data_IF_316608233727
#
_entry.id   IF_316608233727
#
_cell.length_a   1.000
_cell.length_b   1.000
_cell.length_c   1.000
_cell.angle_alpha   90.00
_cell.angle_beta   90.00
_cell.angle_gamma   90.00
#
_symmetry.space_group_name_H-M   'P 1'
#
loop_
_entity.id
_entity.type
_entity.pdbx_description
1 polymer ?
#
# COMPACT_ATOMS: atom_id res chain seq x y z
N UNK A 1 -13.95 -2.66 -73.88
CA UNK A 1 -14.04 -1.45 -72.89
C UNK A 1 -14.53 -1.61 -71.55
N UNK A 2 -15.28 -3.33 -71.22
CA UNK A 2 -15.63 -3.75 -70.64
C UNK A 2 -14.49 -4.19 -69.16
N UNK A 3 -13.48 -4.68 -69.76
CA UNK A 3 -11.75 -5.42 -69.66
C UNK A 3 -11.02 -4.16 -68.88
N UNK A 4 -10.90 -2.99 -69.64
CA UNK A 4 -10.42 -1.90 -68.99
C UNK A 4 -10.88 -1.57 -67.92
N UNK A 5 -12.01 -1.16 -68.00
CA UNK A 5 -13.34 -1.09 -66.38
C UNK A 5 -12.74 -1.48 -65.97
N UNK A 6 -12.97 -3.02 -65.80
CA UNK A 6 -12.48 -3.65 -64.40
C UNK A 6 -11.15 -3.42 -63.62
N UNK A 7 -10.37 -3.24 -64.57
CA UNK A 7 -8.51 -3.54 -64.51
C UNK A 7 -8.51 -1.82 -63.11
N UNK A 8 -9.28 -0.84 -63.84
CA UNK A 8 -9.40 0.61 -63.13
C UNK A 8 -9.91 0.29 -61.84
N UNK A 9 -11.33 -0.92 -61.87
CA UNK A 9 -11.96 -0.35 -60.65
C UNK A 9 -11.15 -1.72 -59.26
N UNK A 10 -10.51 -2.66 -60.15
CA UNK A 10 -9.70 -3.22 -59.47
C UNK A 10 -8.47 -2.85 -58.74
N UNK A 11 -7.89 -2.08 -59.09
CA UNK A 11 -6.85 -0.83 -59.33
C UNK A 11 -7.04 -0.05 -57.90
N UNK A 12 -8.25 0.57 -58.05
CA UNK A 12 -8.82 1.72 -57.24
C UNK A 12 -9.02 0.60 -55.94
N UNK A 13 -9.48 -0.58 -55.88
CA UNK A 13 -10.02 -1.19 -54.51
C UNK A 13 -8.55 -1.47 -53.97
N UNK A 14 -7.71 -1.87 -54.91
CA UNK A 14 -6.54 -2.65 -53.78
C UNK A 14 -5.55 -1.27 -53.40
N UNK A 15 -5.77 -0.20 -53.82
CA UNK A 15 -4.96 1.31 -53.77
C UNK A 15 -6.11 1.46 -52.06
N UNK A 16 -7.80 1.57 -52.53
CA UNK A 16 -8.15 2.16 -51.32
C UNK A 16 -7.82 0.95 -49.88
N UNK A 17 -7.74 -0.01 -50.53
CA UNK A 17 -7.13 -1.04 -48.77
C UNK A 17 -5.84 -1.00 -48.40
N UNK A 18 -5.01 -0.58 -49.67
CA UNK A 18 -3.69 -0.10 -48.97
C UNK A 18 -3.11 0.86 -48.09
N UNK A 19 -4.43 1.74 -48.54
CA UNK A 19 -4.68 3.29 -47.50
C UNK A 19 -5.16 2.95 -46.30
N UNK A 20 -6.30 2.13 -46.05
CA UNK A 20 -6.80 1.62 -44.97
C UNK A 20 -6.23 0.71 -43.75
N UNK A 21 -5.25 0.16 -44.57
CA UNK A 21 -4.56 -0.96 -43.63
C UNK A 21 -3.17 0.06 -43.40
N UNK A 22 -2.83 0.91 -44.42
CA UNK A 22 -2.00 2.29 -43.75
C UNK A 22 -2.02 2.81 -42.76
N UNK A 23 -3.94 3.44 -42.71
CA UNK A 23 -4.43 4.06 -41.40
C UNK A 23 -4.07 3.54 -39.80
N UNK A 24 -4.52 1.90 -39.98
CA UNK A 24 -4.86 1.13 -39.37
C UNK A 24 -3.72 1.05 -38.75
N UNK A 25 -2.57 0.80 -39.69
CA UNK A 25 -1.21 0.75 -38.83
C UNK A 25 -0.40 2.10 -38.25
N UNK A 26 -0.95 3.29 -38.72
CA UNK A 26 -0.52 4.09 -38.17
C UNK A 26 -1.11 4.29 -36.99
N UNK A 27 -2.68 4.15 -37.04
CA UNK A 27 -3.17 4.08 -35.59
C UNK A 27 -2.47 3.48 -34.50
N UNK A 28 -2.64 1.80 -35.02
CA UNK A 28 -1.95 0.96 -33.33
C UNK A 28 -0.68 1.26 -33.82
N UNK A 29 0.14 1.78 -34.40
CA UNK A 29 1.81 1.94 -34.16
C UNK A 29 2.20 2.62 -33.13
N UNK A 30 1.44 3.34 -32.72
CA UNK A 30 1.80 4.64 -31.97
C UNK A 30 1.46 4.58 -30.36
N UNK A 31 0.43 3.37 -30.65
CA UNK A 31 0.09 2.29 -29.34
C UNK A 31 1.44 2.16 -28.84
N UNK A 32 1.97 0.80 -30.14
CA UNK A 32 3.06 0.24 -29.94
C UNK A 32 4.41 1.00 -29.44
N UNK A 33 4.47 1.80 -30.06
CA UNK A 33 5.36 2.86 -29.69
C UNK A 33 5.80 3.65 -28.42
N UNK A 34 4.46 3.96 -27.72
CA UNK A 34 4.25 4.17 -26.58
C UNK A 34 4.27 2.96 -24.99
N UNK A 35 3.87 1.73 -26.05
CA UNK A 35 4.50 0.49 -25.20
C UNK A 35 5.79 0.18 -24.99
N UNK A 36 6.32 0.46 -25.79
CA UNK A 36 8.11 0.08 -26.05
C UNK A 36 8.61 1.38 -25.36
N UNK A 37 8.06 2.67 -25.43
CA UNK A 37 8.52 3.80 -24.52
C UNK A 37 8.37 3.17 -23.22
N UNK A 38 7.31 2.81 -22.18
CA UNK A 38 6.67 2.49 -20.84
C UNK A 38 7.68 1.09 -20.48
N UNK A 39 7.98 0.29 -21.76
CA UNK A 39 9.09 -1.17 -21.42
C UNK A 39 10.84 -0.69 -21.38
N UNK A 40 11.00 0.52 -21.92
CA UNK A 40 12.10 0.87 -22.11
C UNK A 40 12.35 2.35 -21.10
N UNK A 41 11.20 2.54 -20.25
CA UNK A 41 11.64 3.37 -18.96
C UNK A 41 11.65 2.41 -18.30
N UNK A 42 13.30 2.10 -17.20
CA UNK A 42 13.25 1.46 -16.35
C UNK A 42 11.73 1.22 -15.63
N UNK A 43 11.26 0.27 -15.36
CA UNK A 43 10.38 0.29 -13.86
C UNK A 43 11.32 0.12 -12.84
N UNK A 44 11.52 1.57 -12.35
CA UNK A 44 11.69 1.78 -11.29
C UNK A 44 10.68 2.66 -10.75
N UNK A 45 9.59 1.52 -9.96
CA UNK A 45 9.36 1.86 -8.96
C UNK A 45 10.02 2.62 -8.08
N UNK A 46 10.67 3.65 -8.17
CA UNK A 46 10.94 4.34 -7.44
C UNK A 46 9.45 5.03 -6.47
N UNK A 47 9.32 4.03 -5.12
CA UNK A 47 8.89 4.57 -4.25
C UNK A 47 9.50 5.94 -3.61
N UNK A 48 9.44 6.68 -4.16
CA UNK A 48 8.67 7.88 -3.79
C UNK A 48 7.64 7.70 -2.97
N UNK A 49 8.11 7.44 -1.57
CA UNK A 49 7.20 8.31 -0.48
C UNK A 49 6.62 9.28 -0.69
N UNK A 50 5.14 9.57 -0.65
CA UNK A 50 4.68 10.86 -0.84
C UNK A 50 5.63 11.80 0.02
N UNK A 51 6.32 12.87 -0.03
CA UNK A 51 7.49 13.57 0.67
C UNK A 51 6.33 14.83 0.80
N UNK A 52 5.61 14.50 1.68
CA UNK A 52 5.05 15.46 2.21
C UNK A 52 6.01 16.21 3.57
N UNK A 53 5.73 17.35 3.96
CA UNK A 53 6.62 17.90 5.09
C UNK A 53 6.86 17.10 6.04
N UNK A 54 8.39 17.50 6.43
CA UNK A 54 9.16 16.91 7.34
C UNK A 54 8.37 17.13 8.53
N UNK A 55 8.52 15.81 9.82
CA UNK A 55 8.20 16.27 10.94
C UNK A 55 9.35 17.31 11.84
N UNK A 56 8.25 18.16 12.11
CA UNK A 56 8.79 19.69 13.04
C UNK A 56 8.98 21.11 12.16
N UNK A 57 8.71 20.20 10.46
CA UNK A 57 8.72 21.50 9.73
C UNK A 57 7.50 22.46 9.51
N UNK A 58 7.80 23.93 10.00
CA UNK A 58 6.11 24.64 10.15
C UNK A 58 5.39 24.83 8.94
N UNK A 59 4.29 24.10 8.87
CA UNK A 59 3.38 24.38 7.86
C UNK A 59 3.19 26.12 7.18
N UNK A 60 3.52 26.63 6.13
CA UNK A 60 3.17 27.81 5.54
C UNK A 60 1.93 28.69 5.98
N UNK A 61 1.82 29.69 6.49
CA UNK A 61 0.63 30.26 7.21
C UNK A 61 -0.21 30.42 5.62
N UNK A 62 -1.62 30.25 5.74
CA UNK A 62 -2.87 30.24 5.08
C UNK A 62 -3.79 30.96 5.53
N UNK A 63 -5.16 31.77 4.95
CA UNK A 63 -5.83 32.02 4.96
C UNK A 63 -6.90 31.91 4.07
N UNK A 64 -7.83 30.83 4.50
CA UNK A 64 -9.18 30.82 3.68
C UNK A 64 -10.51 31.14 3.79
N UNK A 65 -11.42 31.03 2.82
CA UNK A 65 -12.87 31.27 3.29
C UNK A 65 -13.20 29.69 4.16
N UNK A 66 -14.27 29.80 5.24
CA UNK A 66 -15.19 28.54 5.05
C UNK A 66 -16.50 28.82 5.05
N UNK A 67 -17.13 27.60 4.97
CA UNK A 67 -18.20 27.72 4.55
C UNK A 67 -19.24 28.67 4.45
N UNK A 68 -19.22 29.82 5.24
CA UNK A 68 -20.36 30.98 5.92
C UNK A 68 -19.56 32.09 5.08
N UNK A 69 -18.02 32.02 4.35
CA UNK A 69 -17.84 33.36 3.64
C UNK A 69 -16.42 33.74 4.38
N UNK A 70 -16.58 33.24 5.69
CA UNK A 70 -15.87 34.16 7.05
C UNK A 70 -14.13 33.57 6.71
N UNK A 71 -13.46 34.61 6.33
CA UNK A 71 -12.23 34.05 6.37
C UNK A 71 -11.65 33.43 7.37
N UNK A 72 -10.89 32.12 7.52
CA UNK A 72 -10.19 31.73 8.43
C UNK A 72 -8.87 31.61 8.52
N UNK A 73 -7.68 31.84 9.38
CA UNK A 73 -6.51 31.50 9.42
C UNK A 73 -6.08 30.31 10.15
N UNK A 74 -4.90 29.71 9.23
CA UNK A 74 -4.07 29.01 10.70
C UNK A 74 -3.81 29.23 11.88
N UNK A 75 -3.52 30.34 12.05
CA UNK A 75 -2.90 31.35 13.22
C UNK A 75 -4.05 31.01 14.23
N UNK A 76 -5.27 30.81 13.47
CA UNK A 76 -6.58 30.71 15.25
C UNK A 76 -6.15 29.19 15.70
N UNK A 77 -6.05 28.41 15.15
CA UNK A 77 -5.78 26.57 15.14
C UNK A 77 -4.67 26.63 16.63
N UNK A 78 -3.38 27.70 16.29
CA UNK A 78 -2.48 27.58 17.46
C UNK A 78 -2.83 27.42 19.01
N UNK A 79 -1.89 27.25 19.53
CA UNK A 79 -1.95 26.61 21.16
C UNK A 79 -2.90 25.32 21.61
N UNK A 80 -3.47 24.63 20.09
CA UNK A 80 -4.01 23.47 20.18
C UNK A 80 -3.16 22.60 19.10
N UNK A 81 -3.49 21.04 19.15
CA UNK A 81 -2.88 20.22 17.75
C UNK A 81 -4.13 20.05 16.86
N UNK A 82 -3.81 20.23 15.32
CA UNK A 82 -4.95 20.38 14.68
C UNK A 82 -4.58 19.24 13.37
N UNK A 83 -5.64 18.41 13.37
CA UNK A 83 -5.61 17.41 12.36
C UNK A 83 -6.05 18.12 10.89
N UNK A 84 -5.25 18.74 10.26
CA UNK A 84 -5.46 19.03 8.94
C UNK A 84 -5.36 17.83 7.99
N UNK A 85 -6.86 18.10 7.39
CA UNK A 85 -7.01 16.85 6.13
C UNK A 85 -7.73 17.30 5.09
N UNK A 86 -6.88 17.14 4.01
CA UNK A 86 -7.21 17.50 2.40
C UNK A 86 -7.76 16.53 1.86
N UNK A 87 -8.78 17.05 1.53
CA UNK A 87 -10.30 16.39 1.25
C UNK A 87 -10.99 16.89 -0.02
N UNK A 88 -11.86 16.14 -0.90
CA UNK A 88 -13.09 16.68 -1.51
C UNK A 88 -14.86 15.61 -1.30
N UNK A 89 -15.68 16.58 -1.09
CA UNK A 89 -16.75 15.71 -1.84
C UNK A 89 -17.16 14.72 -3.11
N UNK A 90 -16.07 15.01 -4.23
CA UNK A 90 -16.14 14.71 -5.14
C UNK A 90 -15.25 13.34 -5.28
N UNK A 91 -14.12 13.29 -4.43
CA UNK A 91 -13.57 11.66 -4.03
C UNK A 91 -14.45 11.11 -3.35
N UNK A 92 -14.02 9.58 -4.15
CA UNK A 92 -15.37 8.73 -3.10
C UNK A 92 -14.63 7.86 -2.04
N UNK A 93 -13.00 7.86 -2.25
CA UNK A 93 -12.37 7.48 -0.59
C UNK A 93 -12.65 8.57 0.39
N UNK A 94 -12.93 10.09 -0.02
CA UNK A 94 -12.98 11.30 0.98
C UNK A 94 -14.38 10.58 2.07
N UNK A 95 -15.98 10.27 0.59
CA UNK A 95 -17.16 10.34 1.20
C UNK A 95 -16.78 8.68 2.11
N UNK A 96 -16.23 7.97 1.82
CA UNK A 96 -15.85 6.72 2.45
C UNK A 96 -15.49 6.87 3.69
N UNK A 97 -14.42 8.04 4.44
CA UNK A 97 -13.78 8.28 5.46
C UNK A 97 -14.70 9.49 6.34
N UNK A 98 -15.76 9.99 5.64
CA UNK A 98 -16.49 10.73 6.43
C UNK A 98 -17.54 10.99 7.55
N UNK A 99 -17.77 9.36 7.89
CA UNK A 99 -18.93 9.13 8.48
C UNK A 99 -17.83 9.22 10.04
N UNK A 100 -17.04 8.10 10.11
CA UNK A 100 -16.16 8.04 10.64
C UNK A 100 -15.61 9.26 11.28
N UNK A 101 -14.78 10.04 10.62
CA UNK A 101 -14.41 10.92 10.93
C UNK A 101 -14.99 11.91 11.78
N UNK A 102 -16.67 11.80 11.82
CA UNK A 102 -17.89 13.25 12.38
C UNK A 102 -17.98 12.25 13.89
N UNK A 103 -17.71 10.62 13.64
CA UNK A 103 -17.89 10.33 15.19
C UNK A 103 -16.27 10.10 15.79
N UNK A 104 -15.25 10.65 15.27
CA UNK A 104 -14.05 11.03 16.02
C UNK A 104 -13.74 12.70 16.85
N UNK A 105 -14.92 12.85 15.91
CA UNK A 105 -14.56 14.34 16.16
C UNK A 105 -14.63 15.25 17.61
N UNK A 106 -15.23 14.23 18.51
CA UNK A 106 -15.51 14.64 19.15
C UNK A 106 -14.75 14.08 21.15
N UNK A 107 -14.14 12.84 20.32
CA UNK A 107 -12.75 12.17 21.11
C UNK A 107 -11.60 12.99 20.46
N UNK A 108 -11.28 13.87 19.67
CA UNK A 108 -10.50 14.68 19.19
C UNK A 108 -10.17 16.23 20.39
N UNK A 109 -11.40 16.38 20.00
CA UNK A 109 -11.93 17.63 20.58
C UNK A 109 -11.39 17.27 22.33
N UNK A 110 -11.77 16.22 23.24
CA UNK A 110 -11.30 15.82 24.23
C UNK A 110 -9.99 16.21 24.46
N UNK A 111 -9.06 15.36 23.69
CA UNK A 111 -7.45 15.57 23.67
C UNK A 111 -7.05 16.95 22.99
N UNK A 112 -7.88 17.56 23.13
CA UNK A 112 -7.40 19.09 22.62
C UNK A 112 -6.90 18.95 21.07
N UNK A 113 -7.52 18.64 20.38
CA UNK A 113 -7.01 18.38 18.76
C UNK A 113 -8.30 18.74 18.28
N UNK A 114 -8.29 19.89 17.03
CA UNK A 114 -9.30 20.32 16.16
C UNK A 114 -9.56 19.63 14.77
N UNK A 115 -9.82 18.56 14.69
CA UNK A 115 -10.33 18.52 12.87
C UNK A 115 -10.42 19.93 12.35
N UNK A 116 -9.73 19.89 11.37
CA UNK A 116 -9.70 21.09 9.91
C UNK A 116 -9.80 20.93 8.39
N UNK A 117 -10.65 20.80 8.04
CA UNK A 117 -10.96 19.63 6.50
C UNK A 117 -10.78 21.12 5.52
N UNK A 118 -10.17 20.79 4.37
CA UNK A 118 -9.40 21.89 3.80
C UNK A 118 -9.99 21.10 1.85
N UNK A 119 -10.88 21.76 1.56
CA UNK A 119 -11.79 21.12 0.28
C UNK A 119 -11.54 22.22 -1.18
N UNK A 120 -11.37 21.39 -1.98
CA UNK A 120 -10.90 22.41 -3.55
C UNK A 120 -12.73 22.26 -4.10
N UNK A 121 -14.16 21.56 -3.53
CA UNK A 121 -15.16 21.29 -3.94
C UNK A 121 -15.73 22.63 -3.70
N UNK A 122 -17.12 22.75 -4.45
CA UNK A 122 -18.32 23.89 -3.66
C UNK A 122 -18.69 24.09 -2.32
N UNK A 123 -18.73 25.40 -1.62
CA UNK A 123 -19.29 25.89 -0.26
C UNK A 123 -20.48 24.74 -0.34
N UNK A 124 -21.58 24.39 -1.31
CA UNK A 124 -22.54 23.72 -1.48
C UNK A 124 -22.51 22.31 -1.13
N UNK A 125 -21.34 21.74 -1.67
CA UNK A 125 -20.95 20.31 -2.14
C UNK A 125 -20.55 19.71 -0.89
N UNK A 126 -19.30 20.79 0.37
CA UNK A 126 -19.28 20.56 1.17
C UNK A 126 -20.00 20.31 2.51
N UNK A 127 -21.47 21.45 2.42
CA UNK A 127 -22.23 21.63 3.24
C UNK A 127 -23.08 20.13 3.38
N UNK A 128 -23.37 19.64 1.82
CA UNK A 128 -24.43 18.41 1.87
C UNK A 128 -23.61 17.36 2.28
N UNK A 129 -22.81 17.42 2.29
CA UNK A 129 -21.92 16.16 2.73
C UNK A 129 -21.51 15.77 4.28
N UNK A 130 -21.27 17.24 4.86
CA UNK A 130 -20.92 17.55 5.92
C UNK A 130 -22.57 17.40 6.91
N UNK A 131 -23.62 17.89 6.27
CA UNK A 131 -24.83 17.47 7.40
C UNK A 131 -25.53 16.29 7.19
N UNK A 132 -24.94 15.31 5.96
CA UNK A 132 -25.32 14.01 5.96
C UNK A 132 -24.31 13.33 6.94
N UNK A 133 -22.92 13.58 6.95
CA UNK A 133 -22.92 12.32 7.87
C UNK A 133 -22.33 13.41 9.53
N UNK A 134 -22.65 14.39 9.48
CA UNK A 134 -22.70 15.05 11.02
C UNK A 134 -21.13 15.66 11.23
N UNK A 135 -20.49 16.08 10.18
CA UNK A 135 -18.76 16.62 10.23
C UNK A 135 -19.42 18.31 11.17
N UNK A 136 -18.86 18.25 12.08
CA UNK A 136 -19.33 19.65 12.88
C UNK A 136 -18.10 20.45 12.58
N UNK A 137 -16.85 20.32 11.78
CA UNK A 137 -15.98 20.53 11.95
C UNK A 137 -15.72 21.84 10.66
N UNK A 138 -14.42 22.94 10.84
CA UNK A 138 -14.46 23.71 10.20
C UNK A 138 -13.88 23.11 8.86
N UNK A 139 -14.41 23.47 7.55
CA UNK A 139 -14.49 23.30 6.18
C UNK A 139 -13.53 24.40 5.91
N UNK A 140 -12.55 24.81 5.05
CA UNK A 140 -12.14 25.88 4.72
C UNK A 140 -12.58 25.20 2.77
N UNK A 141 -12.33 26.51 1.66
CA UNK A 141 -12.12 25.99 0.80
C UNK A 141 -11.03 26.69 -0.20
N UNK A 142 -10.23 25.81 -1.00
CA UNK A 142 -9.34 26.23 -1.51
C UNK A 142 -9.72 26.40 -2.84
N UNK A 143 -8.89 26.92 -3.93
CA UNK A 143 -9.40 26.57 -5.46
C UNK A 143 -8.18 25.25 -5.69
N UNK A 144 -8.13 24.68 -6.38
CA UNK A 144 -7.52 23.78 -7.12
C UNK A 144 -6.36 23.81 -7.41
N UNK A 145 -5.65 25.25 -8.16
CA UNK A 145 -5.31 26.23 -8.61
C UNK A 145 -4.04 26.88 -7.71
N UNK A 146 -4.84 27.09 -6.10
CA UNK A 146 -4.14 27.71 -5.14
C UNK A 146 -4.24 26.79 -3.80
N UNK A 147 -4.03 25.38 -4.04
CA UNK A 147 -3.80 24.43 -3.23
C UNK A 147 -3.07 24.89 -2.29
N UNK A 148 -3.31 24.69 -1.22
CA UNK A 148 -2.22 24.67 0.42
C UNK A 148 -0.31 23.84 -0.27
N UNK A 149 0.55 24.76 -0.20
CA UNK A 149 2.38 24.31 -0.89
C UNK A 149 2.09 22.86 -0.01
N UNK A 150 1.77 22.65 1.08
CA UNK A 150 1.98 21.68 2.33
C UNK A 150 0.90 20.32 1.24
N UNK A 151 0.00 20.37 0.31
CA UNK A 151 -0.56 19.41 -0.65
C UNK A 151 -0.32 19.55 -1.95
N UNK A 152 0.43 20.49 -2.33
CA UNK A 152 0.63 20.74 -3.98
C UNK A 152 0.77 19.82 -4.61
N UNK A 153 0.94 18.56 -4.35
CA UNK A 153 1.49 17.29 -5.49
C UNK A 153 0.70 16.06 -4.91
N UNK A 154 -0.20 16.03 -3.68
CA UNK A 154 -0.80 15.03 -2.68
C UNK A 154 -2.58 14.94 -3.29
N UNK A 155 -2.95 13.84 -3.41
CA UNK A 155 -4.33 13.46 -3.64
C UNK A 155 -4.81 13.78 -2.52
N UNK A 156 -6.29 13.02 -2.22
CA UNK A 156 -6.84 13.01 -1.46
C UNK A 156 -7.53 12.03 -1.30
N UNK A 157 -8.18 11.48 -0.20
CA UNK A 157 -7.63 12.19 1.52
C UNK A 157 -6.53 12.33 1.42
N UNK A 158 -5.57 13.08 2.44
CA UNK A 158 -4.37 13.44 2.89
C UNK A 158 -4.52 14.07 3.92
N UNK A 159 -3.56 14.19 4.63
CA UNK A 159 -3.80 14.74 6.00
C UNK A 159 -2.11 15.00 7.20
N UNK A 160 -2.41 16.26 7.87
CA UNK A 160 -1.06 16.47 8.34
C UNK A 160 -1.49 17.01 10.35
N UNK A 161 -1.14 15.88 10.95
CA UNK A 161 -1.26 16.68 12.16
C UNK A 161 -0.14 17.52 12.95
N UNK A 162 -0.69 18.34 12.99
CA UNK A 162 0.33 19.59 13.32
C UNK A 162 -0.25 19.91 15.10
N UNK A 163 1.07 20.20 15.67
CA UNK A 163 1.57 20.46 17.05
C UNK A 163 0.90 22.09 17.49
N UNK A 164 0.61 22.47 18.74
CA UNK A 164 0.59 23.80 18.75
C UNK A 164 1.12 24.90 18.61
N UNK A 165 2.30 25.06 17.77
CA UNK A 165 2.62 25.70 17.31
C UNK A 165 2.67 26.09 15.70
N UNK A 166 1.78 25.12 14.97
CA UNK A 166 1.67 25.12 13.47
C UNK A 166 2.74 23.95 12.74
N UNK A 167 3.49 23.24 13.30
CA UNK A 167 4.48 22.41 13.01
C UNK A 167 3.87 20.94 12.44
N UNK A 168 4.28 20.24 11.54
CA UNK A 168 3.88 18.58 11.16
C UNK A 168 4.59 17.84 12.82
N UNK A 169 3.86 17.20 13.13
CA UNK A 169 3.84 16.50 14.49
C UNK A 169 4.02 14.81 13.97
N UNK A 170 3.52 14.85 12.46
CA UNK A 170 3.52 13.12 12.21
C UNK A 170 3.88 13.42 10.87
N UNK A 171 4.07 11.76 10.52
CA UNK A 171 4.46 12.07 9.18
C UNK A 171 3.10 12.45 7.68
N UNK A 172 3.08 12.47 6.75
CA UNK A 172 2.00 12.49 5.55
C UNK A 172 1.23 11.57 6.06
N UNK A 173 -0.29 11.25 5.99
CA UNK A 173 -1.14 10.72 6.19
C UNK A 173 -1.80 10.55 4.71
N UNK A 174 -1.41 9.27 3.86
CA UNK A 174 -1.81 9.69 2.41
C UNK A 174 -3.04 8.06 2.30
N UNK A 175 -3.85 8.76 1.76
CA UNK A 175 -5.37 7.77 1.43
C UNK A 175 -6.44 7.40 2.64
N UNK A 176 -7.40 6.99 2.50
CA UNK A 176 -8.69 6.61 3.52
C UNK A 176 -7.98 5.99 4.80
N UNK A 177 -7.56 4.74 4.88
CA UNK A 177 -7.12 3.92 5.83
C UNK A 177 -6.06 4.81 6.38
N UNK A 178 -4.65 5.25 5.89
CA UNK A 178 -3.54 5.90 6.75
C UNK A 178 -4.29 7.53 7.38
N UNK A 179 -5.36 8.21 7.18
CA UNK A 179 -5.94 9.52 7.64
C UNK A 179 -6.56 8.99 8.66
N UNK A 180 -7.42 8.04 8.78
CA UNK A 180 -7.83 7.21 9.96
C UNK A 180 -7.51 6.73 10.70
N UNK A 181 -6.13 6.05 10.41
CA UNK A 181 -5.46 5.51 11.51
C UNK A 181 -5.08 6.52 12.53
N UNK A 182 -4.62 7.66 11.90
CA UNK A 182 -4.14 9.03 12.39
C UNK A 182 -4.84 9.98 13.04
N UNK A 183 -6.30 9.69 12.96
CA UNK A 183 -7.03 10.24 13.47
C UNK A 183 -7.70 9.14 15.03
N UNK A 184 -7.59 7.82 15.08
CA UNK A 184 -7.84 6.78 15.79
C UNK A 184 -6.49 6.98 16.68
N UNK A 185 -5.64 6.81 16.76
CA UNK A 185 -3.71 7.06 17.33
C UNK A 185 -4.36 8.54 18.09
N UNK A 186 -4.72 9.82 17.09
CA UNK A 186 -4.58 10.74 18.02
C UNK A 186 -5.91 10.76 18.86
N UNK A 187 -6.87 10.56 19.16
CA UNK A 187 -8.26 9.90 19.98
C UNK A 187 -7.39 9.35 21.39
N UNK A 188 -7.03 8.23 20.96
CA UNK A 188 -6.65 6.74 21.74
C UNK A 188 -5.15 7.65 22.68
N UNK A 189 -4.08 8.91 22.29
CA UNK A 189 -3.21 9.85 22.64
C UNK A 189 -2.13 8.85 23.23
N UNK A 190 -1.08 9.88 23.23
CA UNK A 190 0.44 9.52 24.05
C UNK A 190 -0.04 9.06 25.11
N UNK A 191 0.79 7.63 24.70
CA UNK A 191 0.99 6.90 26.53
C UNK A 191 1.68 7.70 27.30
N UNK A 192 1.95 7.92 28.40
CA UNK A 192 2.82 8.64 29.04
C UNK A 192 3.98 7.50 29.68
N UNK A 193 5.15 8.58 29.03
CA UNK A 193 6.32 7.70 28.82
C UNK A 193 6.38 7.49 30.30
N UNK A 194 6.44 6.10 30.61
CA UNK A 194 7.61 5.39 31.94
C UNK A 194 9.04 5.05 31.17
N UNK A 195 10.16 5.37 31.35
CA UNK A 195 10.83 4.84 31.58
C UNK A 195 11.93 4.22 30.18
N UNK A 196 12.73 5.33 29.65
CA UNK A 196 13.32 4.84 28.31
C UNK A 196 13.03 3.35 27.95
N UNK A 197 12.18 3.42 26.70
CA UNK A 197 13.17 2.50 25.37
C UNK A 197 12.73 3.88 24.51
N UNK A 198 13.82 4.16 24.39
CA UNK A 198 13.95 5.60 23.73
C UNK A 198 13.59 5.31 22.16
N UNK A 199 12.61 5.58 21.64
CA UNK A 199 11.59 5.57 20.41
C UNK A 199 12.39 6.58 19.25
N UNK A 200 13.24 6.06 18.88
CA UNK A 200 14.12 6.42 17.13
C UNK A 200 12.86 6.93 16.52
N UNK A 201 13.58 8.05 15.58
CA UNK A 201 12.29 8.33 14.41
C UNK A 201 11.94 7.54 13.47
N UNK A 202 11.11 7.85 12.58
CA UNK A 202 11.18 6.79 12.01
C UNK A 202 11.79 6.08 10.67
N UNK A 203 12.74 7.49 10.76
CA UNK A 203 14.08 7.33 9.48
C UNK A 203 14.70 6.23 10.77
N UNK A 204 14.52 6.45 11.79
CA UNK A 204 15.63 5.16 12.86
C UNK A 204 14.63 3.93 13.13
N UNK A 205 13.33 3.90 12.82
CA UNK A 205 12.37 2.76 12.80
C UNK A 205 12.91 1.54 12.32
N UNK A 206 13.86 0.74 12.96
CA UNK A 206 14.40 -0.36 12.16
C UNK A 206 13.28 -1.87 12.13
N UNK A 207 12.12 -1.28 11.50
CA UNK A 207 11.20 -2.37 11.46
C UNK A 207 11.24 -1.84 9.71
N UNK A 208 12.38 -2.59 9.02
CA UNK A 208 13.00 -2.59 7.98
C UNK A 208 11.58 -3.03 7.07
N UNK A 209 10.93 -2.46 6.41
CA UNK A 209 9.73 -2.80 4.91
C UNK A 209 10.54 -3.67 3.87
N UNK A 210 11.58 -3.98 4.26
CA UNK A 210 12.35 -5.06 3.40
C UNK A 210 12.25 -6.53 4.04
N UNK A 211 11.70 -6.66 5.13
CA UNK A 211 11.76 -7.93 5.93
C UNK A 211 13.46 -8.22 6.62
N UNK A 212 12.88 -8.80 7.34
CA UNK A 212 14.29 -9.01 8.30
C UNK A 212 15.58 -8.87 7.54
N UNK A 213 16.76 -8.97 8.08
CA UNK A 213 17.70 -8.82 7.84
C UNK A 213 18.82 -10.05 8.29
N UNK A 214 19.42 -10.31 7.32
CA UNK A 214 20.42 -11.26 7.34
C UNK A 214 21.34 -11.59 8.59
N UNK A 215 21.47 -12.55 8.96
CA UNK A 215 21.78 -12.97 10.65
C UNK A 215 20.37 -12.92 11.31
N UNK A 216 19.59 -12.47 11.63
CA UNK A 216 18.45 -12.17 12.51
C UNK A 216 17.98 -13.24 13.20
N UNK A 217 17.64 -13.48 14.14
CA UNK A 217 16.53 -14.51 14.52
C UNK A 217 15.37 -14.60 13.72
N UNK A 218 14.78 -15.64 13.34
CA UNK A 218 13.33 -16.01 12.98
C UNK A 218 12.55 -15.78 13.81
N UNK A 219 11.73 -15.02 13.99
CA UNK A 219 10.60 -15.17 14.83
C UNK A 219 9.73 -16.88 15.11
N UNK A 220 9.82 -17.13 16.09
CA UNK A 220 8.94 -18.56 16.23
C UNK A 220 7.48 -17.98 16.29
N UNK A 221 6.80 -19.56 15.55
CA UNK A 221 5.41 -18.96 15.91
C UNK A 221 4.58 -20.78 16.24
N UNK A 222 3.29 -20.58 16.44
CA UNK A 222 2.78 -21.85 16.88
C UNK A 222 1.40 -21.93 15.99
N UNK A 223 1.18 -21.89 15.04
CA UNK A 223 0.36 -21.55 13.89
C UNK A 223 -1.08 -23.16 13.36
N UNK A 224 -2.48 -22.83 13.45
CA UNK A 224 -2.95 -23.78 12.51
C UNK A 224 -2.69 -24.01 11.42
N UNK A 225 -2.07 -25.23 10.87
CA UNK A 225 -2.55 -25.50 9.05
C UNK A 225 -3.99 -25.60 8.33
N UNK A 226 -3.66 -25.53 7.15
CA UNK A 226 -5.12 -25.76 6.58
C UNK A 226 -5.76 -27.03 6.65
N UNK A 227 -4.30 -28.59 7.54
CA UNK A 227 -5.59 -29.47 7.95
C UNK A 227 -5.79 -29.60 9.06
N UNK A 228 -5.65 -28.41 9.57
CA UNK A 228 -5.83 -28.38 11.84
C UNK A 228 -4.63 -28.96 12.08
N UNK A 229 -3.68 -28.85 11.76
CA UNK A 229 -2.53 -28.98 12.70
C UNK A 229 -1.56 -28.43 13.19
N UNK A 230 -1.49 -28.08 14.08
CA UNK A 230 -0.46 -26.82 14.81
C UNK A 230 0.92 -27.30 14.44
N UNK A 231 1.22 -25.90 13.73
CA UNK A 231 2.56 -26.26 13.09
C UNK A 231 3.71 -25.35 13.39
N UNK A 232 4.70 -25.77 14.01
CA UNK A 232 5.75 -24.71 14.86
C UNK A 232 7.28 -24.61 14.00
N UNK A 233 7.66 -23.88 14.14
CA UNK A 233 8.80 -23.05 13.05
C UNK A 233 9.84 -24.19 13.92
N UNK A 234 9.81 -24.38 15.03
CA UNK A 234 10.83 -25.35 16.05
C UNK A 234 10.69 -26.31 15.73
N UNK A 235 10.04 -26.79 15.07
CA UNK A 235 9.89 -28.47 14.37
C UNK A 235 10.71 -28.81 13.20
N UNK A 236 11.13 -27.13 12.84
CA UNK A 236 12.37 -27.70 11.34
C UNK A 236 13.60 -26.96 11.89
N UNK A 237 13.84 -26.99 13.55
CA UNK A 237 15.40 -27.02 14.06
C UNK A 237 16.39 -28.04 12.96
N UNK A 238 17.63 -27.18 12.48
CA UNK A 238 18.57 -28.48 12.02
C UNK A 238 18.53 -28.20 10.47
N UNK A 239 17.37 -27.82 9.96
CA UNK A 239 17.30 -28.08 8.63
C UNK A 239 16.59 -26.10 8.61
N UNK A 240 17.24 -26.53 6.81
CA UNK A 240 16.99 -24.88 6.50
C UNK A 240 15.57 -25.04 5.77
N UNK A 241 14.84 -23.81 6.18
CA UNK A 241 13.09 -23.64 6.02
C UNK A 241 13.30 -22.26 4.86
N UNK A 242 12.42 -22.72 3.79
CA UNK A 242 12.33 -21.60 2.63
C UNK A 242 10.32 -20.98 3.34
N UNK A 243 10.51 -19.75 3.72
CA UNK A 243 9.00 -19.26 4.39
C UNK A 243 8.63 -18.51 3.80
N UNK A 244 7.28 -18.94 3.09
CA UNK A 244 6.75 -17.78 1.92
C UNK A 244 5.38 -17.41 2.56
N UNK A 245 5.26 -16.10 2.34
CA UNK A 245 4.10 -15.34 2.70
C UNK A 245 3.43 -15.27 1.69
N UNK A 246 1.94 -15.26 1.66
CA UNK A 246 1.23 -15.45 0.34
C UNK A 246 -0.08 -15.64 0.85
N UNK A 247 -0.86 -15.01 -0.31
CA UNK A 247 -2.36 -14.89 0.07
C UNK A 247 -3.10 -15.46 -1.09
N UNK A 248 -4.45 -16.10 -0.88
CA UNK A 248 -5.50 -16.32 -1.68
C UNK A 248 -6.22 -14.97 -3.00
N UNK A 249 -6.60 -15.29 -4.08
CA UNK A 249 -6.53 -13.99 -5.45
C UNK A 249 -5.37 -13.56 -5.86
N UNK A 250 -4.07 -13.60 -5.27
CA UNK A 250 -2.69 -13.06 -5.41
C UNK A 250 -2.10 -13.51 -6.61
N UNK A 251 -2.22 -12.83 -7.69
CA UNK A 251 -1.55 -13.32 -9.35
C UNK A 251 -0.36 -13.82 -9.12
N UNK A 252 0.68 -13.12 -8.89
CA UNK A 252 2.52 -13.19 -8.06
C UNK A 252 2.59 -14.23 -7.60
N UNK A 253 1.83 -14.56 -6.28
CA UNK A 253 1.59 -15.54 -5.54
C UNK A 253 1.28 -17.11 -6.70
N UNK A 254 -0.11 -17.31 -7.13
CA UNK A 254 -0.09 -18.23 -8.03
C UNK A 254 0.97 -18.59 -9.05
N UNK A 255 1.63 -17.38 -9.56
CA UNK A 255 2.58 -17.38 -10.45
C UNK A 255 4.17 -18.19 -9.49
N UNK A 256 4.13 -17.95 -9.01
CA UNK A 256 4.94 -18.89 -7.81
C UNK A 256 4.71 -20.43 -7.78
N UNK A 257 3.78 -20.44 -7.25
CA UNK A 257 2.96 -21.60 -6.54
C UNK A 257 3.50 -23.08 -7.09
N UNK A 258 3.66 -23.52 -8.22
CA UNK A 258 4.35 -24.50 -9.18
C UNK A 258 6.00 -24.59 -9.18
N UNK A 259 6.08 -23.20 -9.08
CA UNK A 259 7.86 -23.26 -8.49
C UNK A 259 7.88 -24.22 -7.08
N UNK A 260 7.12 -23.46 -5.92
CA UNK A 260 7.26 -24.13 -4.49
C UNK A 260 7.08 -25.68 -4.89
N UNK A 261 5.99 -26.02 -5.31
CA UNK A 261 5.84 -27.09 -5.23
C UNK A 261 6.88 -28.12 -5.84
N UNK A 262 7.65 -27.85 -6.92
CA UNK A 262 8.69 -28.23 -7.42
C UNK A 262 9.77 -28.44 -6.24
N UNK A 263 10.60 -27.22 -5.94
CA UNK A 263 11.19 -27.51 -4.54
C UNK A 263 11.01 -28.32 -3.67
N UNK A 264 10.04 -28.38 -3.18
CA UNK A 264 9.10 -29.84 -2.03
C UNK A 264 9.55 -30.94 -2.80
N UNK A 265 9.27 -31.05 -3.98
CA UNK A 265 8.99 -32.39 -4.41
C UNK A 265 10.98 -32.75 -4.91
N UNK A 266 11.71 -31.68 -4.96
CA UNK A 266 12.86 -32.25 -5.01
C UNK A 266 14.03 -32.37 -3.75
N UNK A 267 13.54 -31.26 -3.46
CA UNK A 267 14.46 -31.18 -1.99
C UNK A 267 14.07 -30.97 -0.33
N UNK A 268 12.38 -31.92 -0.34
CA UNK A 268 11.67 -31.52 0.66
C UNK A 268 12.46 -32.80 1.82
N UNK A 269 12.90 -33.98 1.48
CA UNK A 269 13.90 -34.85 2.37
C UNK A 269 15.65 -34.27 2.93
N UNK A 270 15.69 -33.45 1.14
CA UNK A 270 17.44 -33.15 1.30
C UNK A 270 17.90 -31.88 1.87
N UNK A 271 17.40 -31.85 3.19
CA UNK A 271 17.24 -30.65 3.86
C UNK A 271 16.62 -29.06 3.91
N UNK A 272 16.28 -28.42 2.42
CA UNK A 272 15.62 -27.55 2.40
C UNK A 272 13.90 -27.95 2.56
N UNK A 273 13.21 -27.35 3.80
CA UNK A 273 11.99 -27.54 4.01
C UNK A 273 11.30 -26.37 3.83
N UNK A 274 9.90 -26.15 2.80
CA UNK A 274 9.29 -25.13 2.14
C UNK A 274 7.92 -25.25 3.09
N UNK A 275 7.56 -23.91 3.79
CA UNK A 275 6.59 -23.19 4.78
C UNK A 275 6.09 -22.12 4.21
N UNK A 276 4.57 -22.33 4.01
CA UNK A 276 3.50 -21.41 3.24
C UNK A 276 2.79 -20.68 4.96
N UNK A 277 2.82 -19.01 4.66
CA UNK A 277 2.20 -18.80 5.67
C UNK A 277 1.21 -17.21 4.44
N UNK A 278 -0.04 -18.18 4.77
CA UNK A 278 -1.01 -17.68 4.12
C UNK A 278 -1.86 -16.43 5.15
N UNK A 279 -2.26 -15.50 4.35
CA UNK A 279 -3.64 -14.39 4.77
C UNK A 279 -4.57 -14.48 4.78
N UNK A 280 -5.58 -14.35 5.39
CA UNK A 280 -7.22 -13.87 5.12
C UNK A 280 -7.62 -15.25 5.74
N UNK A 281 -8.79 -15.90 5.19
CA UNK A 281 -9.52 -17.06 6.00
C UNK A 281 -8.79 -18.50 5.55
N UNK A 282 -8.97 -18.98 5.97
CA UNK A 282 -8.37 -20.91 6.16
C UNK A 282 -9.09 -21.66 4.92
N UNK A 283 -10.07 -21.29 4.27
CA UNK A 283 -10.53 -21.92 3.35
C UNK A 283 -10.06 -21.54 1.94
N UNK A 284 -10.01 -19.83 2.00
CA UNK A 284 -9.19 -19.51 0.92
C UNK A 284 -8.06 -19.92 0.73
N UNK A 285 -7.54 -20.10 1.46
CA UNK A 285 -5.97 -20.97 1.46
C UNK A 285 -5.99 -22.66 0.91
N UNK A 286 -6.75 -23.19 1.89
CA UNK A 286 -7.14 -24.31 1.64
C UNK A 286 -7.21 -24.67 -0.10
N UNK A 287 -8.23 -23.72 -0.49
CA UNK A 287 -8.95 -23.57 -2.16
C UNK A 287 -7.09 -23.40 -2.70
N UNK A 288 -6.82 -22.39 -2.52
CA UNK A 288 -5.06 -22.27 -3.24
C UNK A 288 -4.29 -23.54 -3.33
N UNK A 289 -4.22 -23.85 -1.88
CA UNK A 289 -3.12 -25.44 -2.01
C UNK A 289 -3.94 -26.49 -2.51
N UNK A 290 -5.25 -26.69 -2.65
CA UNK A 290 -5.80 -27.66 -3.78
C UNK A 290 -5.40 -27.69 -4.84
N UNK A 291 -5.86 -25.95 -5.59
CA UNK A 291 -5.67 -25.62 -6.73
C UNK A 291 -4.32 -26.02 -7.34
N UNK A 292 -3.30 -25.94 -6.89
CA UNK A 292 -1.54 -25.40 -6.85
C UNK A 292 -1.04 -26.70 -6.52
N UNK A 293 -1.39 -27.91 -5.88
CA UNK A 293 -1.01 -29.20 -5.36
C UNK A 293 -0.15 -28.94 -4.22
N UNK A 294 -0.47 -28.17 -3.36
CA UNK A 294 0.48 -27.36 -1.92
C UNK A 294 0.42 -29.30 -1.23
N UNK A 295 1.72 -29.88 -0.77
CA UNK A 295 2.07 -31.02 -0.53
C UNK A 295 2.80 -31.11 0.87
N UNK A 296 2.82 -29.63 0.97
CA UNK A 296 3.44 -29.20 2.36
C UNK A 296 2.69 -27.93 3.13
N UNK A 297 3.34 -27.96 4.39
CA UNK A 297 2.24 -27.18 5.38
C UNK A 297 2.10 -25.71 4.54
N UNK A 298 0.58 -25.11 4.86
CA UNK A 298 0.27 -24.05 4.98
C UNK A 298 -0.09 -23.71 6.12
N UNK A 299 0.27 -22.43 7.10
CA UNK A 299 -0.25 -22.06 8.29
C UNK A 299 -1.18 -20.82 7.65
N UNK A 300 -1.74 -20.52 8.62
CA UNK A 300 -2.71 -19.04 8.09
C UNK A 300 -2.61 -18.68 9.85
N UNK A 301 -2.28 -16.96 9.46
CA UNK A 301 -1.86 -16.41 10.32
C UNK A 301 -2.73 -15.84 11.03
N UNK A 302 -3.04 -15.39 12.13
CA UNK A 302 -4.14 -14.06 12.80
C UNK A 302 -4.14 -12.66 12.10
N UNK A 303 -4.98 -12.51 10.91
CA UNK A 303 -4.94 -11.02 10.23
C UNK A 303 -3.42 -11.00 9.97
N UNK A 304 -2.53 -10.22 10.85
CA UNK A 304 -0.81 -9.87 9.95
C UNK A 304 -0.36 -9.49 11.43
N UNK A 305 -0.54 -10.65 12.30
CA UNK A 305 -0.12 -10.92 13.58
C UNK A 305 1.70 -11.52 13.19
N UNK A 306 1.79 -12.13 12.49
CA UNK A 306 3.24 -13.00 12.01
C UNK A 306 4.16 -11.77 10.84
N UNK A 307 3.14 -11.45 10.08
CA UNK A 307 3.78 -10.89 9.24
C UNK A 307 4.69 -9.47 9.41
N UNK A 308 4.02 -8.90 10.49
CA UNK A 308 4.22 -7.75 11.20
C UNK A 308 5.60 -8.23 11.67
N UNK A 309 5.84 -9.42 12.29
CA UNK A 309 6.95 -9.86 13.40
C UNK A 309 7.92 -9.80 12.33
N UNK A 310 7.79 -10.49 11.24
CA UNK A 310 8.65 -10.60 9.70
C UNK A 310 9.18 -9.17 9.24
N UNK A 311 8.36 -8.32 9.75
CA UNK A 311 8.33 -7.09 8.67
C UNK A 311 8.35 -6.62 7.37
N UNK A 312 7.49 -7.93 6.74
CA UNK A 312 6.43 -7.90 5.50
C UNK A 312 5.15 -7.34 5.30
N UNK A 313 4.96 -6.58 4.34
CA UNK A 313 3.77 -6.13 4.24
C UNK A 313 3.30 -6.28 2.91
N UNK A 314 3.93 -7.07 1.74
CA UNK A 314 3.11 -7.34 0.32
C UNK A 314 3.49 -8.90 0.20
N UNK A 315 2.97 -9.47 -0.86
CA UNK A 315 2.74 -10.91 -0.73
C UNK A 315 3.08 -11.62 -2.48
N UNK A 316 3.74 -11.86 -2.75
CA UNK A 316 5.34 -13.18 -2.16
C UNK A 316 6.21 -12.60 -1.41
N UNK A 317 6.21 -13.00 -0.64
CA UNK A 317 7.82 -12.58 0.15
C UNK A 317 8.18 -13.83 1.14
N UNK A 318 9.24 -14.10 0.87
CA UNK A 318 10.23 -15.43 1.19
C UNK A 318 11.57 -15.17 1.99
N UNK A 319 11.67 -15.63 2.92
CA UNK A 319 12.92 -15.74 3.87
C UNK A 319 13.62 -17.34 4.05
N UNK A 320 15.10 -17.22 3.99
CA UNK A 320 15.62 -18.40 4.20
C UNK A 320 16.13 -18.49 5.85
N UNK A 321 15.45 -19.49 6.13
CA UNK A 321 15.97 -19.59 7.68
C UNK A 321 16.48 -20.56 7.70
N UNK A 322 18.46 -20.45 7.98
CA UNK A 322 19.03 -21.39 8.44
C UNK A 322 19.01 -22.74 8.90
N UNK A 323 19.75 -23.41 9.50
CA UNK A 323 19.73 -24.53 10.47
C UNK A 323 19.40 -24.60 11.91
N UNK A 324 20.17 -23.25 12.13
CA UNK A 324 20.12 -22.65 13.39
C UNK A 324 18.96 -21.69 13.76
N UNK A 325 18.16 -21.23 13.42
CA UNK A 325 17.07 -20.43 13.41
C UNK A 325 17.57 -19.17 12.73
N UNK A 326 18.42 -18.59 12.29
CA UNK A 326 18.84 -17.10 11.57
C UNK A 326 18.18 -17.12 10.36
N UNK A 327 17.57 -16.19 10.14
CA UNK A 327 17.77 -15.49 8.60
C UNK A 327 19.19 -15.88 7.49
N UNK A 328 18.76 -16.44 6.49
CA UNK A 328 19.78 -16.37 6.15
C UNK A 328 20.38 -15.72 5.03
N UNK A 329 19.41 -14.58 4.42
CA UNK A 329 19.66 -13.63 3.38
C UNK A 329 18.32 -12.65 3.83
N UNK A 330 18.62 -11.57 3.41
CA UNK A 330 17.37 -10.32 3.43
C UNK A 330 16.20 -10.99 2.44
N UNK A 331 14.74 -10.29 2.87
CA UNK A 331 13.69 -10.81 2.26
C UNK A 331 13.95 -10.76 0.71
N UNK A 332 13.69 -11.65 0.12
CA UNK A 332 12.91 -11.91 -1.65
C UNK A 332 11.80 -11.58 -1.77
N UNK A 333 11.47 -10.85 -2.38
CA UNK A 333 10.52 -9.93 -3.20
C UNK A 333 9.86 -10.49 -4.32
N UNK A 334 8.92 -11.16 -4.81
CA UNK A 334 8.10 -11.30 -5.80
C UNK A 334 8.68 -12.82 -6.28
N UNK A 335 8.09 -13.39 -7.47
CA UNK A 335 8.55 -14.55 -7.90
C UNK A 335 10.02 -14.96 -8.13
N UNK A 336 10.44 -14.20 -9.00
CA UNK A 336 11.96 -14.58 -9.14
C UNK A 336 12.67 -14.42 -8.13
N UNK A 337 12.86 -13.46 -7.55
CA UNK A 337 13.35 -13.41 -6.29
C UNK A 337 13.76 -14.96 -5.23
N UNK A 338 12.12 -15.22 -4.86
CA UNK A 338 11.99 -15.91 -4.21
C UNK A 338 12.84 -17.39 -4.60
N UNK A 339 12.47 -17.58 -6.22
CA UNK A 339 13.32 -18.55 -6.46
C UNK A 339 14.89 -18.58 -6.34
N UNK A 340 14.90 -17.61 -7.04
CA UNK A 340 16.84 -17.25 -6.64
C UNK A 340 17.28 -17.59 -5.27
N UNK A 341 16.82 -17.15 -4.94
CA UNK A 341 16.79 -17.09 -2.68
C UNK A 341 16.84 -18.97 -2.67
N UNK A 342 15.62 -19.53 -3.05
CA UNK A 342 15.74 -20.98 -2.80
C UNK A 342 16.71 -21.68 -3.41
N UNK A 343 17.39 -21.01 -4.43
CA UNK A 343 18.36 -22.16 -5.41
C UNK A 343 19.85 -22.03 -4.21
N UNK A 344 20.13 -20.63 -4.11
CA UNK A 344 21.13 -20.60 -3.01
C UNK A 344 21.13 -21.04 -1.92
N UNK A 345 19.85 -21.34 -1.33
CA UNK A 345 20.08 -22.34 -0.60
C UNK A 345 20.19 -24.08 -1.08
N UNK A 346 20.36 -24.13 -2.04
CA UNK A 346 20.67 -25.56 -2.52
C UNK A 346 22.32 -25.33 -2.88
N UNK A 347 23.52 -24.55 -3.09
CA UNK A 347 24.23 -24.53 -3.54
C UNK A 347 24.93 -24.01 -4.56
#
# INVERSE_FOLDING_TARGET
MATSIMIVVLSLAVVGLAAVVYQLVKQNGRILLRLDQLEKKPAGFAQDEPQGLAVGTPVSPFSLPDLSGRTVSLEEFLGRQTLLVYWSPDCGFCALIAPELASLQSDLRKRNVQLLLVSYASAESNRRLADEHGLKCPILLTKDSETLEAFKNEGTPTAYLLDEKGRVAHPLASGADQVLALARETTAGRPKRKGLLRVQPLSESRIERGGLKAGSPAPGFHLPDIRGRTVSLEEYRGRRVLLVFTQPGCGPCDQLAPQLVRLHKEHGENGLAVLVVGRGDIEGNRRKAEQHGFEFPVVVQEKWKLSREYGTFATPVAFLIGEAGLIARNAAVGPDEIVSLAREALG
#
